data_IF_286475197128
#
_entry.id   IF_286475197128
#
_cell.length_a   1.000
_cell.length_b   1.000
_cell.length_c   1.000
_cell.angle_alpha   90.00
_cell.angle_beta   90.00
_cell.angle_gamma   90.00
#
_symmetry.space_group_name_H-M   'P 1'
#
loop_
_entity.id
_entity.type
_entity.pdbx_description
1 polymer ?
#
# COMPACT_ATOMS: atom_id res chain seq x y z
N UNK A 1 -20.15 -34.04 -55.57
CA UNK A 1 -18.46 -34.43 -55.12
C UNK A 1 -18.34 -32.79 -55.28
N UNK A 2 -17.68 -32.28 -54.60
CA UNK A 2 -17.37 -30.49 -54.57
C UNK A 2 -15.55 -30.49 -55.08
N UNK A 3 -15.54 -29.60 -55.57
CA UNK A 3 -13.60 -28.70 -55.58
C UNK A 3 -13.59 -28.19 -55.31
N UNK A 4 -12.29 -27.19 -54.94
CA UNK A 4 -12.53 -25.91 -54.48
C UNK A 4 -10.92 -25.14 -55.31
N UNK A 5 -10.99 -24.24 -55.42
CA UNK A 5 -10.19 -23.96 -56.91
C UNK A 5 -8.75 -23.21 -55.71
N UNK A 6 -7.67 -23.39 -56.34
CA UNK A 6 -6.80 -23.07 -54.79
C UNK A 6 -6.07 -21.07 -55.57
N UNK A 7 -6.92 -20.87 -56.26
CA UNK A 7 -6.85 -19.46 -55.97
C UNK A 7 -7.86 -18.64 -55.20
N UNK A 8 -9.11 -18.85 -55.84
CA UNK A 8 -10.17 -18.33 -54.77
C UNK A 8 -10.91 -18.79 -54.09
N UNK A 9 -10.30 -20.08 -53.42
CA UNK A 9 -11.00 -20.86 -52.25
C UNK A 9 -12.77 -21.06 -52.54
N UNK A 10 -12.94 -20.87 -53.89
CA UNK A 10 -14.77 -21.18 -54.43
C UNK A 10 -15.05 -22.63 -54.15
N UNK A 11 -15.83 -23.33 -53.77
CA UNK A 11 -16.13 -24.54 -53.85
C UNK A 11 -17.08 -24.44 -54.55
N UNK A 12 -16.81 -25.60 -55.67
CA UNK A 12 -17.85 -25.74 -56.96
C UNK A 12 -18.09 -27.67 -56.88
N UNK A 13 -19.29 -27.33 -57.41
CA UNK A 13 -20.09 -28.61 -57.53
C UNK A 13 -19.28 -29.55 -58.68
N UNK A 14 -19.62 -30.36 -58.61
CA UNK A 14 -19.45 -31.18 -60.23
C UNK A 14 -19.92 -32.16 -60.20
N UNK A 15 -20.02 -32.74 -61.33
CA UNK A 15 -20.89 -34.12 -62.21
C UNK A 15 -19.54 -34.86 -62.60
N UNK A 16 -19.75 -36.20 -62.30
CA UNK A 16 -18.53 -37.57 -63.02
C UNK A 16 -18.38 -37.40 -64.42
N UNK A 17 -19.74 -37.18 -65.28
CA UNK A 17 -19.68 -36.89 -66.56
C UNK A 17 -19.20 -35.69 -66.66
N UNK A 18 -18.86 -34.48 -65.98
CA UNK A 18 -18.11 -33.12 -66.64
C UNK A 18 -16.82 -33.32 -66.25
N UNK A 19 -16.20 -34.59 -65.58
CA UNK A 19 -14.72 -34.70 -64.75
C UNK A 19 -14.26 -35.05 -66.11
N UNK A 20 -15.07 -36.44 -66.62
CA UNK A 20 -14.85 -37.37 -67.30
C UNK A 20 -14.98 -36.32 -69.20
N UNK A 21 -15.46 -35.76 -69.45
CA UNK A 21 -15.39 -34.75 -70.58
C UNK A 21 -14.15 -33.88 -70.95
N UNK A 22 -13.91 -33.42 -69.67
CA UNK A 22 -13.01 -32.79 -69.18
C UNK A 22 -11.11 -32.83 -68.97
N UNK A 23 -11.61 -34.07 -68.75
CA UNK A 23 -10.08 -35.08 -68.63
C UNK A 23 -9.83 -34.64 -67.13
N UNK A 24 -10.71 -33.53 -66.09
CA UNK A 24 -10.64 -33.57 -65.17
C UNK A 24 -10.04 -31.72 -64.65
N UNK A 25 -9.75 -30.99 -66.06
CA UNK A 25 -10.02 -29.78 -65.73
C UNK A 25 -10.61 -28.95 -66.12
N UNK A 26 -10.80 -28.31 -65.17
CA UNK A 26 -12.42 -27.36 -65.06
C UNK A 26 -11.52 -25.68 -65.12
N UNK A 27 -12.88 -24.75 -65.34
CA UNK A 27 -12.55 -23.41 -65.12
C UNK A 27 -13.64 -23.17 -63.84
N UNK A 28 -12.48 -21.65 -63.12
CA UNK A 28 -13.24 -21.96 -61.96
C UNK A 28 -14.47 -20.77 -62.14
N UNK A 29 -15.93 -20.85 -62.01
CA UNK A 29 -16.93 -20.36 -61.75
C UNK A 29 -16.98 -18.89 -61.67
N UNK A 30 -15.86 -18.15 -60.41
CA UNK A 30 -16.02 -17.58 -59.69
C UNK A 30 -14.46 -16.78 -60.73
N UNK A 31 -13.38 -16.45 -60.85
CA UNK A 31 -12.15 -16.30 -60.72
C UNK A 31 -12.06 -16.43 -62.32
N UNK A 32 -12.32 -17.21 -63.02
CA UNK A 32 -12.02 -18.05 -64.07
C UNK A 32 -10.63 -18.88 -64.46
N UNK A 33 -9.97 -18.54 -63.27
CA UNK A 33 -8.59 -20.12 -63.25
C UNK A 33 -9.14 -21.05 -63.64
N UNK A 34 -8.35 -21.66 -64.84
CA UNK A 34 -7.93 -23.32 -64.95
C UNK A 34 -7.53 -24.02 -64.13
N UNK A 35 -7.89 -24.81 -63.60
CA UNK A 35 -7.58 -25.76 -62.58
C UNK A 35 -7.50 -27.12 -62.97
N UNK A 36 -6.99 -28.40 -62.06
CA UNK A 36 -7.11 -29.24 -61.67
C UNK A 36 -7.95 -29.83 -60.79
N UNK A 37 -9.58 -30.10 -61.03
CA UNK A 37 -10.17 -30.25 -60.22
C UNK A 37 -10.22 -31.69 -59.25
N UNK A 38 -9.20 -32.68 -59.79
CA UNK A 38 -9.02 -34.03 -59.34
C UNK A 38 -8.03 -33.64 -58.28
N UNK A 39 -7.24 -32.72 -57.85
CA UNK A 39 -6.62 -32.52 -57.01
C UNK A 39 -6.94 -32.16 -55.69
N UNK A 40 -8.35 -31.58 -55.49
CA UNK A 40 -9.02 -30.99 -54.45
C UNK A 40 -10.29 -31.59 -54.52
N UNK A 41 -10.91 -32.91 -54.94
CA UNK A 41 -11.39 -33.42 -54.83
C UNK A 41 -12.27 -33.31 -53.69
N UNK A 42 -13.49 -33.78 -53.47
CA UNK A 42 -14.41 -33.94 -51.94
C UNK A 42 -15.47 -33.99 -52.01
N UNK A 43 -15.98 -35.60 -51.28
CA UNK A 43 -17.85 -35.87 -51.42
C UNK A 43 -18.96 -35.00 -50.54
N UNK A 44 -17.51 -34.35 -49.34
CA UNK A 44 -18.52 -33.68 -48.65
C UNK A 44 -18.45 -31.99 -49.33
N UNK A 45 -19.54 -31.15 -48.82
CA UNK A 45 -19.19 -29.78 -49.09
C UNK A 45 -18.02 -28.52 -48.47
N UNK A 46 -17.31 -27.95 -49.29
CA UNK A 46 -16.33 -27.44 -48.18
C UNK A 46 -16.92 -26.49 -47.54
N UNK A 47 -17.78 -26.35 -46.97
CA UNK A 47 -19.02 -24.74 -45.98
C UNK A 47 -19.29 -25.24 -45.25
N UNK A 48 -18.82 -24.47 -43.73
CA UNK A 48 -19.51 -24.16 -42.76
C UNK A 48 -19.10 -25.36 -41.58
N UNK A 49 -17.82 -26.16 -41.63
CA UNK A 49 -17.39 -26.18 -39.98
C UNK A 49 -17.25 -24.68 -39.30
N UNK A 50 -18.30 -24.43 -39.11
CA UNK A 50 -18.42 -23.30 -37.74
C UNK A 50 -16.99 -24.04 -36.91
N UNK A 51 -16.16 -23.62 -36.26
CA UNK A 51 -14.78 -24.20 -35.41
C UNK A 51 -16.03 -24.47 -34.24
N UNK A 52 -15.81 -26.10 -33.94
CA UNK A 52 -16.64 -26.80 -33.33
C UNK A 52 -16.93 -25.68 -32.21
N UNK A 53 -18.27 -25.66 -31.93
CA UNK A 53 -18.81 -24.31 -30.90
C UNK A 53 -17.92 -24.83 -29.92
N UNK A 54 -17.23 -24.14 -29.43
CA UNK A 54 -16.19 -24.49 -28.19
C UNK A 54 -16.92 -25.32 -27.46
N UNK A 55 -15.99 -26.42 -27.74
CA UNK A 55 -16.93 -27.72 -27.02
C UNK A 55 -16.71 -27.89 -25.39
N UNK A 56 -17.78 -26.80 -24.74
CA UNK A 56 -17.71 -26.11 -23.25
C UNK A 56 -17.08 -27.39 -22.98
N UNK A 57 -16.16 -27.72 -22.06
CA UNK A 57 -15.92 -29.49 -21.50
C UNK A 57 -16.49 -29.48 -20.70
N UNK A 58 -17.22 -30.39 -19.79
CA UNK A 58 -17.95 -30.61 -18.88
C UNK A 58 -17.60 -30.42 -17.26
N UNK A 59 -15.95 -30.14 -17.44
CA UNK A 59 -15.70 -29.77 -16.52
C UNK A 59 -15.45 -27.96 -16.27
N UNK A 60 -15.59 -27.40 -17.13
CA UNK A 60 -15.57 -25.97 -17.55
C UNK A 60 -17.34 -25.25 -17.03
N UNK A 61 -17.95 -26.06 -15.35
CA UNK A 61 -18.90 -25.43 -15.59
C UNK A 61 -19.03 -23.78 -14.65
N UNK A 62 -19.57 -23.38 -15.31
CA UNK A 62 -19.45 -21.89 -14.93
C UNK A 62 -20.50 -21.92 -13.77
N UNK A 63 -20.52 -22.59 -12.66
CA UNK A 63 -20.89 -22.55 -10.98
C UNK A 63 -21.01 -21.06 -11.06
N UNK A 64 -22.86 -20.70 -11.04
CA UNK A 64 -23.20 -19.43 -10.82
C UNK A 64 -23.10 -20.03 -8.98
N UNK A 65 -22.35 -19.08 -8.01
CA UNK A 65 -22.11 -19.21 -7.00
C UNK A 65 -23.98 -19.29 -6.11
N UNK A 66 -23.99 -19.98 -5.65
CA UNK A 66 -25.45 -20.99 -5.21
C UNK A 66 -26.27 -19.41 -4.25
N UNK A 67 -25.33 -18.83 -3.60
CA UNK A 67 -25.69 -17.79 -2.52
C UNK A 67 -24.91 -16.02 -2.69
N UNK A 68 -25.35 -15.49 -3.88
CA UNK A 68 -24.18 -14.10 -3.95
C UNK A 68 -24.95 -13.37 -3.38
N UNK A 69 -25.95 -12.93 -2.21
CA UNK A 69 -25.93 -12.80 -1.37
C UNK A 69 -25.27 -12.74 0.09
N UNK A 70 -24.83 -14.23 0.19
CA UNK A 70 -24.30 -14.90 1.22
C UNK A 70 -22.38 -14.69 1.35
N UNK A 71 -21.71 -14.66 -0.06
CA UNK A 71 -20.79 -14.38 -0.50
C UNK A 71 -20.52 -12.88 -0.19
N UNK A 72 -21.62 -12.15 -0.37
CA UNK A 72 -21.36 -10.29 -0.41
C UNK A 72 -21.75 -9.99 0.90
N UNK A 73 -22.32 -10.25 1.84
CA UNK A 73 -22.24 -10.35 3.55
C UNK A 73 -20.80 -11.04 3.91
N UNK A 74 -20.39 -12.27 3.58
CA UNK A 74 -19.05 -12.71 4.08
C UNK A 74 -17.64 -11.55 3.86
N UNK A 75 -17.85 -11.17 2.48
CA UNK A 75 -17.00 -10.37 1.90
C UNK A 75 -16.92 -8.93 2.99
N UNK A 76 -18.17 -8.19 3.33
CA UNK A 76 -18.47 -7.10 3.67
C UNK A 76 -17.74 -7.28 5.39
N UNK A 77 -18.67 -8.31 5.52
CA UNK A 77 -18.45 -8.97 7.02
C UNK A 77 -16.67 -8.92 6.99
N UNK A 78 -16.16 -9.37 6.05
CA UNK A 78 -14.37 -9.52 6.22
C UNK A 78 -13.43 -7.92 6.12
N UNK A 79 -14.27 -7.15 5.18
CA UNK A 79 -13.72 -5.74 5.38
C UNK A 79 -14.54 -4.97 6.36
N UNK A 80 -15.30 -5.42 7.23
CA UNK A 80 -15.43 -4.64 8.21
C UNK A 80 -14.51 -5.05 9.52
N UNK A 81 -14.33 -6.44 9.68
CA UNK A 81 -13.35 -6.93 10.78
C UNK A 81 -11.93 -6.48 10.16
N UNK A 82 -12.03 -6.10 8.78
CA UNK A 82 -10.19 -5.92 8.29
C UNK A 82 -10.14 -4.11 9.21
N UNK A 83 -10.85 -3.37 8.51
CA UNK A 83 -10.93 -2.07 9.12
C UNK A 83 -10.82 -2.12 10.28
N UNK A 84 -11.75 -2.51 11.25
CA UNK A 84 -11.79 -2.47 13.22
C UNK A 84 -10.71 -2.92 13.39
N UNK A 85 -9.70 -4.03 12.86
CA UNK A 85 -8.22 -3.95 13.02
C UNK A 85 -7.25 -2.89 13.00
N UNK A 86 -7.36 -2.52 11.53
CA UNK A 86 -6.56 -1.61 11.49
C UNK A 86 -6.84 -0.22 12.51
N UNK A 87 -8.07 -0.23 12.09
CA UNK A 87 -8.69 1.01 13.74
C UNK A 87 -7.90 0.15 14.74
N UNK A 88 -8.15 -0.38 15.07
CA UNK A 88 -7.14 -0.71 16.69
C UNK A 88 -6.08 -0.89 16.78
N UNK A 89 -5.35 -2.13 15.85
CA UNK A 89 -3.51 -1.77 15.60
C UNK A 89 -3.19 -0.57 15.60
N UNK A 90 -3.37 0.03 14.34
CA UNK A 90 -3.08 1.38 13.41
C UNK A 90 -3.87 2.53 14.21
N UNK A 91 -4.82 2.85 14.68
CA UNK A 91 -5.51 3.57 14.73
C UNK A 91 -4.97 4.77 15.33
N UNK A 92 -4.06 4.49 16.44
CA UNK A 92 -3.24 5.89 17.37
C UNK A 92 -1.71 6.25 16.95
N UNK A 93 -1.45 5.55 15.88
CA UNK A 93 -0.02 6.00 14.87
C UNK A 93 -0.72 6.72 13.60
N UNK A 94 -2.04 6.06 13.25
CA UNK A 94 -2.63 6.68 11.75
C UNK A 94 -3.21 8.30 12.15
N UNK A 95 -3.55 8.46 13.59
CA UNK A 95 -4.25 9.39 13.77
C UNK A 95 -2.99 10.79 13.75
N UNK A 96 -1.81 10.21 13.94
CA UNK A 96 -0.82 10.93 14.01
C UNK A 96 0.12 11.22 12.56
N UNK A 97 -0.58 10.86 11.80
CA UNK A 97 0.14 10.94 10.32
C UNK A 97 -0.90 12.26 9.41
N UNK A 98 0.00 13.23 9.58
CA UNK A 98 -0.11 14.34 8.90
C UNK A 98 -1.11 14.56 7.96
N UNK A 99 -0.92 13.43 6.56
CA UNK A 99 -1.91 13.39 5.42
C UNK A 99 -3.21 12.86 6.09
N UNK A 100 -3.82 11.89 7.08
CA UNK A 100 -4.94 12.15 7.41
C UNK A 100 -5.90 12.62 8.26
N UNK A 101 -5.31 13.37 8.97
CA UNK A 101 -5.50 14.34 10.21
C UNK A 101 -6.97 15.01 9.66
N UNK A 102 -6.82 16.16 8.17
CA UNK A 102 -7.87 16.64 7.82
C UNK A 102 -9.62 15.96 8.18
N UNK A 103 -9.17 14.31 7.52
CA UNK A 103 -10.40 14.02 7.41
C UNK A 103 -10.73 13.28 8.24
N UNK A 104 -10.18 13.00 9.32
CA UNK A 104 -10.51 12.82 10.53
C UNK A 104 -10.84 13.47 12.11
N UNK A 105 -10.51 14.75 11.30
CA UNK A 105 -11.49 15.81 12.25
C UNK A 105 -12.71 16.20 11.55
N UNK A 106 -12.98 16.17 10.56
CA UNK A 106 -14.39 16.37 9.32
C UNK A 106 -14.92 15.36 9.73
N UNK A 107 -14.39 14.32 9.72
CA UNK A 107 -15.71 13.20 10.22
C UNK A 107 -15.97 12.66 11.83
N UNK A 108 -14.81 13.18 12.35
CA UNK A 108 -15.18 13.84 14.31
C UNK A 108 -16.09 14.79 14.26
N UNK A 109 -16.44 15.93 13.56
CA UNK A 109 -17.16 16.93 13.57
C UNK A 109 -18.74 16.20 13.38
N UNK A 110 -18.51 15.05 12.74
CA UNK A 110 -20.21 14.87 11.96
C UNK A 110 -20.48 14.07 13.34
N UNK A 111 -19.82 13.13 13.88
CA UNK A 111 -19.51 12.29 15.15
C UNK A 111 -19.76 12.70 16.29
N UNK A 112 -19.56 13.97 16.34
CA UNK A 112 -19.24 14.51 17.79
C UNK A 112 -17.79 14.18 18.73
N UNK A 113 -17.18 13.39 18.19
CA UNK A 113 -16.18 12.74 18.68
C UNK A 113 -14.74 13.90 19.40
N UNK A 114 -14.18 13.60 20.49
CA UNK A 114 -12.91 14.21 21.04
C UNK A 114 -11.81 13.76 19.93
N UNK A 115 -11.08 14.44 19.44
CA UNK A 115 -9.55 13.77 18.55
C UNK A 115 -8.60 13.92 19.71
N UNK A 116 -7.63 12.93 19.89
CA UNK A 116 -6.17 13.47 21.18
C UNK A 116 -5.36 14.75 20.15
N UNK A 117 -4.83 15.22 21.17
CA UNK A 117 -3.66 16.21 20.61
C UNK A 117 -2.62 15.40 20.12
N UNK A 118 -2.54 15.90 18.84
CA UNK A 118 -1.49 15.38 17.79
C UNK A 118 0.20 15.25 18.61
N UNK A 119 0.89 14.68 18.37
CA UNK A 119 2.17 14.87 19.09
C UNK A 119 2.95 14.25 17.75
N UNK A 120 3.94 14.16 17.66
CA UNK A 120 4.59 13.29 16.47
C UNK A 120 6.16 13.90 16.99
N UNK A 121 7.11 12.70 17.91
CA UNK A 121 8.18 12.74 18.00
C UNK A 121 9.40 13.19 17.07
N UNK A 122 9.22 12.72 15.62
CA UNK A 122 9.92 12.54 14.59
C UNK A 122 10.22 14.11 14.17
N UNK A 123 9.03 14.63 14.31
CA UNK A 123 9.31 16.50 13.74
C UNK A 123 9.77 17.59 14.67
N UNK A 124 9.90 16.72 16.28
CA UNK A 124 11.55 17.06 16.67
C UNK A 124 12.31 17.31 16.96
N UNK A 125 13.66 18.40 16.20
CA UNK A 125 15.08 18.00 16.29
C UNK A 125 15.52 18.95 17.04
N UNK A 126 16.78 17.96 17.41
CA UNK A 126 17.59 18.33 18.67
C UNK A 126 18.76 19.38 17.53
N UNK A 127 18.93 20.21 18.31
CA UNK A 127 19.85 21.68 17.69
C UNK A 127 21.36 21.32 18.54
N UNK A 128 21.17 21.38 19.60
CA UNK A 128 22.00 21.35 20.35
C UNK A 128 21.83 20.60 21.95
N UNK A 129 22.68 19.49 22.59
CA UNK A 129 22.56 18.76 24.28
C UNK A 129 24.10 19.06 24.30
N UNK A 130 23.89 19.41 26.06
CA UNK A 130 24.98 19.53 26.36
C UNK A 130 24.68 18.93 28.12
N UNK A 131 25.64 18.37 29.04
CA UNK A 131 25.38 18.52 30.21
C UNK A 131 27.16 18.86 30.73
N UNK A 132 27.00 19.87 31.52
CA UNK A 132 27.78 21.06 32.34
C UNK A 132 27.75 20.89 33.72
N UNK A 133 29.02 20.80 34.37
CA UNK A 133 29.09 20.74 35.97
C UNK A 133 28.54 22.07 36.50
N UNK A 134 28.20 22.57 37.40
CA UNK A 134 27.73 23.88 38.11
C UNK A 134 28.62 23.59 39.22
N UNK A 135 28.88 25.16 39.45
CA UNK A 135 29.62 25.52 40.92
C UNK A 135 29.17 24.57 41.86
N UNK A 136 27.97 24.62 41.89
CA UNK A 136 27.42 24.03 42.95
C UNK A 136 28.05 22.12 42.82
N UNK A 137 29.02 21.63 42.47
CA UNK A 137 29.14 20.46 41.69
C UNK A 137 27.85 19.49 41.42
N UNK A 138 26.71 20.49 41.34
CA UNK A 138 25.55 19.47 40.41
C UNK A 138 25.69 19.55 38.28
N UNK A 139 25.00 18.82 38.47
CA UNK A 139 25.20 18.81 36.58
C UNK A 139 24.01 19.35 36.39
N UNK A 140 24.22 20.23 35.02
CA UNK A 140 22.98 20.93 34.18
C UNK A 140 22.99 20.58 32.82
N UNK A 141 21.98 19.89 32.96
CA UNK A 141 21.57 19.03 31.55
C UNK A 141 20.63 20.27 30.49
N UNK A 142 21.20 20.75 29.55
CA UNK A 142 20.39 21.66 28.64
C UNK A 142 20.47 20.84 26.98
N UNK A 143 19.51 20.95 26.44
CA UNK A 143 18.73 20.37 25.35
C UNK A 143 18.33 21.81 24.77
N UNK A 144 18.63 22.13 23.46
CA UNK A 144 17.84 22.98 22.40
C UNK A 144 17.14 22.22 21.53
N UNK A 145 15.82 22.06 21.21
CA UNK A 145 14.99 21.51 20.66
C UNK A 145 14.42 22.48 19.74
N UNK A 146 14.17 22.13 18.30
CA UNK A 146 13.26 22.84 17.14
C UNK A 146 12.06 22.01 17.07
N UNK A 147 11.21 22.66 16.95
CA UNK A 147 9.18 21.88 16.66
C UNK A 147 9.61 22.29 14.88
N UNK A 148 9.88 21.31 14.44
CA UNK A 148 9.91 21.11 12.54
C UNK A 148 8.04 21.34 12.20
N UNK A 149 7.64 20.85 13.03
CA UNK A 149 6.18 20.40 11.92
C UNK A 149 5.54 21.77 11.75
N UNK A 150 4.75 22.18 11.13
CA UNK A 150 3.70 22.98 10.70
C UNK A 150 2.32 23.40 11.44
N UNK A 151 2.27 22.12 13.01
CA UNK A 151 1.63 22.39 14.24
C UNK A 151 2.42 22.69 15.01
N UNK A 152 1.13 23.35 15.98
CA UNK A 152 1.61 24.04 17.33
C UNK A 152 1.82 22.23 17.94
N UNK A 153 2.64 21.81 18.61
CA UNK A 153 3.28 20.38 19.82
C UNK A 153 3.11 20.36 21.02
N UNK A 154 2.64 19.89 22.01
CA UNK A 154 2.90 19.24 23.61
C UNK A 154 4.63 19.28 23.52
N UNK A 155 4.97 19.52 25.09
CA UNK A 155 6.32 19.64 25.69
C UNK A 155 6.43 17.78 25.18
N UNK A 156 7.48 17.83 24.45
CA UNK A 156 8.24 16.13 24.63
C UNK A 156 8.95 15.85 26.34
N UNK A 157 8.39 15.09 26.83
CA UNK A 157 9.25 14.33 27.91
C UNK A 157 10.75 13.70 27.31
N UNK A 158 11.55 13.85 28.20
CA UNK A 158 13.41 13.57 28.41
C UNK A 158 13.35 12.33 28.87
N UNK A 159 14.44 11.42 28.16
CA UNK A 159 14.95 10.45 29.29
C UNK A 159 16.26 10.65 28.93
N UNK A 160 16.86 10.80 30.12
CA UNK A 160 18.29 10.56 30.07
C UNK A 160 18.93 9.93 30.73
N UNK A 161 20.10 9.51 30.54
CA UNK A 161 20.86 8.38 30.91
C UNK A 161 21.85 8.98 30.92
N UNK A 162 22.35 8.63 32.45
CA UNK A 162 24.34 9.12 32.68
C UNK A 162 24.99 7.98 32.17
N UNK A 163 26.48 8.12 31.64
CA UNK A 163 27.18 6.82 31.41
C UNK A 163 28.18 6.99 32.36
N UNK A 164 29.19 5.94 32.76
CA UNK A 164 30.51 5.81 33.35
C UNK A 164 31.43 6.24 32.36
N UNK A 165 32.45 6.41 32.76
CA UNK A 165 34.05 6.60 32.18
C UNK A 165 34.00 5.23 31.36
N UNK A 166 33.66 4.14 31.33
CA UNK A 166 33.00 2.95 30.50
C UNK A 166 32.25 3.03 29.26
N UNK A 167 31.67 3.96 29.39
CA UNK A 167 30.11 4.19 28.62
C UNK A 167 29.15 3.19 28.94
N UNK A 168 29.06 2.61 30.07
CA UNK A 168 27.96 1.79 30.83
C UNK A 168 27.00 2.50 31.27
N UNK A 169 25.36 2.68 31.02
CA UNK A 169 24.72 3.59 31.79
C UNK A 169 25.06 2.80 33.41
N UNK A 170 24.36 3.62 34.00
CA UNK A 170 24.28 4.03 35.31
C UNK A 170 23.47 4.34 36.12
N UNK A 171 23.08 5.52 35.53
CA UNK A 171 21.65 5.66 36.47
C UNK A 171 20.64 6.23 35.02
N UNK A 172 19.01 6.52 34.96
CA UNK A 172 18.38 6.66 33.88
C UNK A 172 16.87 7.01 34.74
N UNK A 173 16.72 8.34 34.14
CA UNK A 173 15.17 9.14 34.59
C UNK A 173 14.97 9.53 33.42
N UNK A 174 13.35 9.23 33.65
CA UNK A 174 12.39 9.51 32.41
C UNK A 174 11.36 10.83 32.87
N UNK A 175 11.96 11.96 32.51
CA UNK A 175 10.83 13.19 33.16
C UNK A 175 9.90 13.65 31.88
N UNK A 176 8.56 13.37 32.34
CA UNK A 176 7.44 13.51 31.80
C UNK A 176 7.16 15.00 31.81
N UNK A 177 6.33 15.58 30.65
CA UNK A 177 5.94 17.17 31.02
C UNK A 177 5.06 17.31 32.08
N UNK A 178 4.57 16.72 33.13
CA UNK A 178 3.66 17.41 33.90
C UNK A 178 5.01 17.26 35.15
N UNK A 179 6.19 17.01 35.09
CA UNK A 179 7.17 16.97 36.34
C UNK A 179 7.97 18.36 35.71
N UNK A 180 7.73 19.12 34.62
CA UNK A 180 8.23 20.16 34.26
C UNK A 180 7.57 21.47 34.06
N UNK A 181 8.57 22.47 34.38
CA UNK A 181 7.28 23.58 34.39
C UNK A 181 8.12 24.85 32.81
N UNK A 182 6.97 24.39 31.99
CA UNK A 182 6.98 24.84 30.61
C UNK A 182 6.43 26.67 31.03
N UNK A 183 6.77 27.85 30.34
CA UNK A 183 6.37 28.63 30.18
C UNK A 183 4.39 28.79 29.13
N UNK A 184 4.70 27.57 28.35
CA UNK A 184 3.45 27.39 27.02
C UNK A 184 3.06 26.14 27.70
N UNK A 185 2.00 25.53 26.85
CA UNK A 185 1.67 24.25 27.18
C UNK A 185 2.08 23.45 25.70
N UNK A 186 1.80 24.48 25.25
CA UNK A 186 2.48 24.00 23.73
C UNK A 186 3.59 24.70 22.72
N UNK A 187 4.36 24.14 22.16
CA UNK A 187 5.65 24.79 21.49
C UNK A 187 4.96 25.20 20.07
N UNK A 188 5.08 26.27 19.64
CA UNK A 188 4.67 26.57 18.19
C UNK A 188 5.50 25.64 16.82
N UNK A 189 5.07 26.11 15.77
CA UNK A 189 5.70 25.47 14.10
C UNK A 189 6.94 26.13 14.03
N UNK A 190 8.08 25.56 13.89
CA UNK A 190 9.25 26.20 13.79
C UNK A 190 9.97 26.74 15.01
N UNK A 191 9.08 26.39 16.17
CA UNK A 191 9.93 27.09 17.44
C UNK A 191 11.00 26.71 17.85
N UNK A 192 11.89 27.11 18.27
CA UNK A 192 12.87 26.58 18.93
C UNK A 192 12.71 26.98 20.46
N UNK A 193 13.10 25.27 21.34
CA UNK A 193 12.64 26.11 22.93
C UNK A 193 14.21 25.29 23.66
N UNK A 194 14.28 25.76 24.67
CA UNK A 194 15.05 25.10 25.77
C UNK A 194 14.87 24.39 26.49
N UNK A 195 15.03 22.82 26.77
CA UNK A 195 14.98 21.98 28.08
C UNK A 195 16.01 22.47 28.83
N UNK A 196 16.03 22.88 30.53
CA UNK A 196 16.99 22.17 31.51
C UNK A 196 16.60 21.95 32.31
N UNK A 197 17.30 20.47 32.93
CA UNK A 197 17.10 20.27 34.23
C UNK A 197 18.37 19.92 34.91
N UNK A 198 18.33 21.01 36.33
CA UNK A 198 18.78 20.18 37.20
C UNK A 198 19.27 18.87 37.77
N UNK A 199 20.46 18.06 37.86
CA UNK A 199 20.50 16.98 38.58
C UNK A 199 21.46 17.13 39.47
N UNK A 200 21.05 16.44 40.74
CA UNK A 200 22.21 16.58 41.86
C UNK A 200 23.02 15.37 41.23
N UNK A 201 24.48 15.77 42.25
CA UNK A 201 25.70 15.35 41.89
C UNK A 201 25.36 13.48 42.26
N UNK A 202 25.72 12.39 41.48
CA UNK A 202 25.60 10.94 41.62
C UNK A 202 27.34 11.00 42.64
N UNK A 203 26.57 9.97 43.15
CA UNK A 203 27.97 9.21 44.23
C UNK A 203 29.01 9.20 43.46
N UNK A 204 28.90 8.77 41.73
CA UNK A 204 29.97 7.83 40.73
C UNK A 204 30.11 9.12 39.87
N UNK A 205 31.49 9.31 39.32
CA UNK A 205 31.80 9.95 38.51
C UNK A 205 30.97 9.75 36.86
N UNK A 206 30.45 10.94 36.53
CA UNK A 206 29.93 11.16 35.00
C UNK A 206 30.92 11.09 34.19
N UNK A 207 30.79 9.67 33.39
CA UNK A 207 31.40 9.61 31.71
C UNK A 207 31.16 10.54 30.57
N UNK A 208 29.68 10.38 30.93
CA UNK A 208 29.03 10.79 29.56
C UNK A 208 27.61 10.93 29.63
N UNK A 209 26.81 10.93 28.76
CA UNK A 209 25.48 10.88 28.84
C UNK A 209 24.77 10.70 27.35
N UNK A 210 23.74 9.98 27.30
CA UNK A 210 22.79 10.25 26.64
C UNK A 210 21.52 10.51 26.91
N UNK A 211 20.23 10.59 25.76
CA UNK A 211 18.89 11.35 26.16
C UNK A 211 18.19 10.86 24.59
N UNK A 212 16.93 11.02 24.76
CA UNK A 212 16.20 10.60 24.12
C UNK A 212 14.86 11.57 24.46
N UNK A 213 14.13 11.69 23.43
CA UNK A 213 12.86 12.43 23.64
C UNK A 213 11.77 11.39 24.03
N UNK A 214 11.03 11.22 25.09
CA UNK A 214 10.01 10.14 25.03
C UNK A 214 8.85 11.22 25.37
#
# INVERSE_FOLDING_TARGET
MFTQCPECHHPQTLTIDQLRETRGIIRCSQCSTQFDALQRLSDTPANVALPPSEEQLPWVQDRKPTNPLLWNLSVAAGIILLCVQIIYFQGPSALQHERFRPWFIEACSYLSCSLPDYRNLADFSVLASSLILTADQNYYFKAIINNQAEFAQPHPGVKLTLLKLSGEPFAQRAFTPDNLTFRTDKIAPHETIEIGLAIAAPGTSVGGYTFELI
#
